data_IF_316875328276
#
_entry.id   IF_316875328276
#
_cell.length_a   1.000
_cell.length_b   1.000
_cell.length_c   1.000
_cell.angle_alpha   90.00
_cell.angle_beta   90.00
_cell.angle_gamma   90.00
#
_symmetry.space_group_name_H-M   'P 1'
#
loop_
_entity.id
_entity.type
_entity.pdbx_description
1 polymer ?
#
# COMPACT_ATOMS: atom_id res chain seq x y z
N UNK A 1 0.68 -2.20 1.81
CA UNK A 1 0.54 -1.87 0.34
C UNK A 1 1.24 -0.37 0.14
N UNK A 2 1.95 -0.52 -1.33
CA UNK A 2 2.33 0.38 -2.22
C UNK A 2 1.12 1.14 -2.86
N UNK A 3 1.49 2.62 -2.19
CA UNK A 3 0.59 3.74 -3.19
C UNK A 3 -0.15 3.26 -4.37
N UNK A 4 -1.41 3.47 -4.76
CA UNK A 4 -1.65 3.69 -6.49
C UNK A 4 -0.73 4.23 -7.06
N UNK A 5 -0.97 3.69 -8.38
CA UNK A 5 0.06 4.84 -9.50
C UNK A 5 -0.19 6.87 -9.53
N UNK A 6 0.56 7.15 -9.41
CA UNK A 6 0.70 8.61 -9.22
C UNK A 6 1.55 9.38 -10.45
N UNK A 7 1.05 10.42 -11.04
CA UNK A 7 1.23 11.49 -11.95
C UNK A 7 2.95 11.98 -11.87
N UNK A 8 3.48 11.96 -12.88
CA UNK A 8 4.87 12.75 -12.28
C UNK A 8 4.62 14.51 -12.14
N UNK A 9 5.45 14.85 -10.74
CA UNK A 9 5.40 16.23 -10.42
C UNK A 9 6.74 16.58 -9.58
N UNK A 10 7.34 17.79 -9.91
CA UNK A 10 7.98 18.51 -9.88
C UNK A 10 8.10 18.26 -7.89
N UNK A 11 7.17 18.15 -7.12
CA UNK A 11 7.40 18.68 -5.94
C UNK A 11 7.20 16.96 -5.37
N UNK A 12 8.06 15.70 -5.19
CA UNK A 12 7.09 14.45 -5.44
C UNK A 12 6.15 13.91 -3.57
N UNK A 13 6.41 14.83 -2.98
CA UNK A 13 5.32 14.62 -1.80
C UNK A 13 3.96 15.13 -2.19
N UNK A 14 3.80 15.73 -3.02
CA UNK A 14 2.82 16.37 -3.62
C UNK A 14 2.45 15.49 -5.00
N UNK A 15 2.87 14.50 -5.58
CA UNK A 15 2.48 14.20 -6.62
C UNK A 15 0.82 13.26 -6.55
N UNK A 16 -0.04 13.45 -7.39
CA UNK A 16 -0.91 13.07 -6.93
C UNK A 16 -1.42 11.66 -7.38
N UNK A 17 -2.37 11.02 -7.48
CA UNK A 17 -2.82 9.57 -8.05
C UNK A 17 -2.77 10.03 -9.94
N UNK A 18 -2.73 9.06 -10.93
CA UNK A 18 -3.67 9.50 -11.80
C UNK A 18 -5.07 8.82 -11.83
N UNK A 19 -5.61 8.74 -13.29
CA UNK A 19 -6.95 8.27 -12.96
C UNK A 19 -7.03 7.03 -12.81
N UNK A 20 -6.09 6.86 -12.90
CA UNK A 20 -6.10 4.98 -13.03
C UNK A 20 -5.58 4.66 -11.80
N UNK A 21 -4.63 5.22 -11.41
CA UNK A 21 -4.13 4.89 -10.22
C UNK A 21 -5.66 5.04 -8.84
N UNK A 22 -6.51 6.16 -9.07
CA UNK A 22 -7.69 6.21 -8.63
C UNK A 22 -8.53 4.87 -8.65
N UNK A 23 -8.59 4.06 -9.73
CA UNK A 23 -9.35 3.33 -10.13
C UNK A 23 -8.82 2.10 -9.37
N UNK A 24 -7.52 1.80 -9.25
CA UNK A 24 -6.42 0.72 -8.92
C UNK A 24 -6.71 0.97 -7.44
N UNK A 25 -6.84 2.13 -6.58
CA UNK A 25 -6.95 1.57 -5.29
C UNK A 25 -8.06 1.45 -4.86
N UNK A 26 -9.83 2.18 -5.73
CA UNK A 26 -11.02 1.59 -5.94
C UNK A 26 -11.25 -0.43 -5.26
N UNK A 27 -10.18 -0.46 -6.70
CA UNK A 27 -10.95 -2.02 -6.88
C UNK A 27 -10.14 -2.97 -5.38
N UNK A 28 -8.76 -2.77 -4.84
CA UNK A 28 -8.06 -3.06 -4.21
C UNK A 28 -9.08 -2.99 -2.87
N UNK A 29 -9.66 -1.93 -2.65
CA UNK A 29 -10.55 -1.86 -1.47
C UNK A 29 -11.73 -2.79 -1.26
N UNK A 30 -12.64 -2.73 -3.21
CA UNK A 30 -13.78 -3.50 -3.30
C UNK A 30 -12.96 -5.02 -3.30
N UNK A 31 -11.81 -5.77 -3.22
CA UNK A 31 -11.93 -6.80 -3.45
C UNK A 31 -10.94 -7.28 -2.10
N UNK A 32 -10.97 -6.21 -1.27
CA UNK A 32 -10.84 -6.43 0.08
C UNK A 32 -11.60 -6.70 0.89
N UNK A 33 -12.60 -6.26 0.57
CA UNK A 33 -14.21 -6.40 1.08
C UNK A 33 -14.53 -7.85 0.93
N UNK A 34 -14.39 -8.19 -0.39
CA UNK A 34 -14.78 -9.72 -0.98
C UNK A 34 -13.90 -10.71 -0.57
N UNK A 35 -12.77 -10.42 0.13
CA UNK A 35 -11.80 -11.53 0.93
C UNK A 35 -12.31 -12.09 2.14
N UNK A 36 -13.27 -11.32 2.78
CA UNK A 36 -13.59 -11.49 4.37
C UNK A 36 -12.16 -11.10 5.12
N UNK A 37 -11.52 -10.22 4.90
CA UNK A 37 -10.34 -9.59 5.44
C UNK A 37 -11.05 -8.28 5.61
N UNK A 38 -10.78 -7.61 6.48
CA UNK A 38 -11.68 -6.61 7.11
C UNK A 38 -10.24 -5.97 8.13
N UNK A 39 -9.05 -5.31 7.94
CA UNK A 39 -8.76 -4.54 8.29
C UNK A 39 -9.75 -3.22 9.43
N UNK A 40 -9.26 -2.81 10.53
CA UNK A 40 -10.05 -2.39 11.54
C UNK A 40 -9.43 -1.02 11.85
N UNK A 41 -8.56 -1.07 10.84
CA UNK A 41 -7.76 0.71 10.48
C UNK A 41 -6.91 0.78 9.31
N UNK A 42 -7.17 1.52 9.10
CA UNK A 42 -6.07 2.15 7.78
C UNK A 42 -5.17 3.44 7.74
N UNK A 43 -4.04 2.95 7.78
CA UNK A 43 -2.96 4.01 8.18
C UNK A 43 -2.44 4.49 6.66
N UNK A 44 -1.69 5.76 6.70
CA UNK A 44 -1.04 6.22 5.39
C UNK A 44 0.14 6.94 5.23
N UNK A 45 1.09 6.91 4.51
CA UNK A 45 2.13 8.36 4.46
C UNK A 45 1.51 9.02 4.65
N UNK A 46 2.35 10.67 4.94
CA UNK A 46 1.34 11.72 4.93
C UNK A 46 1.46 12.52 3.32
N UNK A 47 2.04 11.48 2.16
CA UNK A 47 2.48 11.92 1.03
C UNK A 47 1.19 11.60 0.08
N UNK A 48 1.04 12.57 -0.78
CA UNK A 48 -0.64 13.65 -1.23
C UNK A 48 -0.93 11.92 -1.77
N UNK A 49 0.02 11.42 -2.66
CA UNK A 49 -0.55 9.49 -3.64
C UNK A 49 -0.87 8.73 -2.46
N UNK A 50 -0.04 8.82 -1.62
CA UNK A 50 -0.26 7.42 -0.65
C UNK A 50 -1.63 7.80 0.33
N UNK A 51 -1.91 9.38 0.66
CA UNK A 51 -3.40 9.33 1.45
C UNK A 51 -4.60 9.46 0.47
N UNK A 52 -4.12 9.60 -0.57
CA UNK A 52 -5.55 9.63 -1.74
C UNK A 52 -5.90 7.80 -2.10
N UNK A 53 -4.86 7.13 -2.31
CA UNK A 53 -4.92 5.88 -1.85
C UNK A 53 -5.20 5.47 -1.01
N UNK A 54 -5.37 5.70 0.48
CA UNK A 54 -5.58 5.26 1.75
C UNK A 54 -7.07 5.68 1.50
N UNK A 55 -7.50 7.00 1.42
CA UNK A 55 -8.98 7.64 0.77
C UNK A 55 -10.16 6.26 0.06
N UNK A 56 -9.76 6.14 -1.03
CA UNK A 56 -10.29 5.44 -2.13
C UNK A 56 -10.67 3.99 -1.19
N UNK A 57 -9.42 3.29 -0.70
CA UNK A 57 -9.85 2.13 0.46
C UNK A 57 -10.29 2.52 1.43
N UNK A 58 -10.35 3.99 2.50
CA UNK A 58 -11.61 3.82 3.12
C UNK A 58 -12.85 4.05 2.87
N UNK A 59 -13.02 4.00 1.63
CA UNK A 59 -14.37 4.65 0.88
C UNK A 59 -15.08 2.65 0.49
N UNK A 60 -14.24 2.43 0.50
CA UNK A 60 -14.88 0.85 0.57
C UNK A 60 -14.85 -0.14 0.96
N UNK A 61 -13.96 -0.13 1.91
CA UNK A 61 -14.08 -0.46 3.13
C UNK A 61 -14.72 0.20 4.41
N UNK A 62 -15.27 1.50 4.20
CA UNK A 62 -16.15 2.13 5.47
C UNK A 62 -15.29 2.67 6.49
N UNK A 63 -14.44 2.79 6.22
CA UNK A 63 -12.82 3.54 6.95
C UNK A 63 -12.78 4.69 7.36
N UNK A 64 -11.98 5.73 8.03
CA UNK A 64 -11.45 6.91 7.99
C UNK A 64 -10.00 6.75 8.09
N UNK A 65 -9.28 6.36 6.95
CA UNK A 65 -7.68 6.73 7.05
C UNK A 65 -7.10 7.63 7.72
N UNK A 66 -6.47 6.75 8.80
CA UNK A 66 -4.99 8.19 9.75
C UNK A 66 -3.96 8.44 9.19
N UNK A 67 -3.31 9.41 9.29
CA UNK A 67 -1.70 9.41 9.06
C UNK A 67 -0.64 9.24 10.34
N UNK A 68 0.30 8.12 9.74
CA UNK A 68 1.26 7.75 9.88
C UNK A 68 2.82 8.87 9.31
N UNK A 69 3.44 9.36 10.40
CA UNK A 69 4.64 10.28 10.11
C UNK A 69 5.87 9.03 9.60
N UNK A 70 6.10 8.23 9.94
CA UNK A 70 7.33 7.35 9.76
C UNK A 70 7.33 6.51 8.58
N UNK A 71 6.40 6.32 7.50
CA UNK A 71 6.06 5.70 6.77
C UNK A 71 6.36 5.90 5.37
N UNK A 72 6.90 7.07 5.08
CA UNK A 72 7.50 7.68 3.59
C UNK A 72 8.77 6.80 2.77
N UNK A 73 8.74 7.39 2.06
CA UNK A 73 10.05 6.80 0.90
C UNK A 73 11.57 6.57 1.48
N UNK A 74 11.69 7.38 2.46
CA UNK A 74 12.80 8.68 3.55
C UNK A 74 13.24 7.75 4.54
N UNK A 75 11.63 7.18 5.34
CA UNK A 75 12.56 6.73 6.62
C UNK A 75 13.08 5.20 6.67
N UNK A 76 13.58 4.63 7.61
CA UNK A 76 14.62 3.19 7.97
C UNK A 76 12.87 2.67 8.21
N UNK A 77 13.24 1.22 8.12
CA UNK A 77 12.38 0.17 7.98
C UNK A 77 12.47 0.18 10.20
N UNK A 78 13.29 0.67 10.53
CA UNK A 78 12.85 0.45 11.68
C UNK A 78 12.15 1.86 12.40
N UNK A 79 12.17 2.70 11.75
CA UNK A 79 11.36 3.24 12.28
C UNK A 79 9.72 3.73 11.90
N UNK A 80 9.45 3.21 11.02
CA UNK A 80 8.90 2.32 10.18
C UNK A 80 7.91 1.86 11.41
N UNK A 81 8.71 0.42 11.72
CA UNK A 81 7.93 -0.62 12.31
C UNK A 81 8.10 -0.32 14.17
N UNK A 82 8.80 0.85 14.42
CA UNK A 82 8.39 1.67 15.75
C UNK A 82 7.03 2.08 15.57
N UNK A 83 6.43 2.70 14.53
CA UNK A 83 5.28 3.20 14.40
C UNK A 83 4.12 2.13 14.16
N UNK A 84 4.07 1.18 13.69
CA UNK A 84 3.80 -0.17 13.63
C UNK A 84 3.26 -1.24 14.56
N UNK A 85 4.51 -0.97 15.15
CA UNK A 85 4.47 -1.89 16.74
C UNK A 85 3.42 -1.97 17.77
N UNK A 86 2.99 -0.74 18.18
CA UNK A 86 1.84 -0.07 19.40
C UNK A 86 0.71 -0.89 18.06
N UNK A 87 0.58 -1.01 17.59
CA UNK A 87 -0.73 -1.37 16.50
C UNK A 87 -0.75 -2.90 16.19
N UNK A 88 -0.41 -3.55 16.97
CA UNK A 88 -0.13 -4.99 16.85
C UNK A 88 -1.77 -5.60 17.78
N UNK A 89 -1.89 -7.20 17.25
CA UNK A 89 -2.88 -7.32 17.92
C UNK A 89 -4.31 -7.39 17.29
N UNK A 90 -4.61 -5.99 15.98
CA UNK A 90 -5.34 -6.19 15.42
C UNK A 90 -4.59 -6.28 13.68
N UNK A 91 -5.73 -6.18 13.08
CA UNK A 91 -5.72 -6.39 11.17
C UNK A 91 -5.52 -4.66 11.36
N UNK A 92 -4.74 -4.26 10.20
CA UNK A 92 -4.20 -2.64 10.04
C UNK A 92 -3.92 -3.09 8.65
N UNK A 93 -4.31 -1.58 7.84
CA UNK A 93 -4.02 -1.88 6.84
C UNK A 93 -2.98 -0.97 6.62
N UNK A 94 -1.91 -0.85 5.64
CA UNK A 94 -0.78 0.08 5.80
C UNK A 94 -0.73 0.68 4.15
N UNK A 95 -0.60 1.92 3.76
CA UNK A 95 -0.19 2.60 2.31
C UNK A 95 1.06 3.15 2.49
N UNK A 96 1.98 2.87 1.93
CA UNK A 96 3.41 3.33 2.01
C UNK A 96 3.88 3.45 0.54
N UNK A 97 5.49 3.09 0.75
CA UNK A 97 6.33 3.53 -0.87
C UNK A 97 6.93 2.39 -1.22
N UNK A 98 7.58 2.49 -2.18
CA UNK A 98 9.18 1.92 -2.60
C UNK A 98 10.60 2.87 -1.86
N UNK A 99 11.35 2.38 -1.59
CA UNK A 99 11.63 1.23 -1.20
C UNK A 99 11.58 0.98 0.07
N UNK A 100 10.75 1.85 0.67
CA UNK A 100 10.29 1.32 2.15
C UNK A 100 9.87 -0.28 2.73
N UNK A 101 8.36 -0.68 1.57
CA UNK A 101 7.48 -1.36 1.74
C UNK A 101 8.34 -2.59 1.35
N UNK A 102 9.33 -3.00 0.42
CA UNK A 102 9.81 -4.22 0.39
C UNK A 102 10.88 -4.31 1.36
N UNK A 103 11.59 -3.43 1.98
CA UNK A 103 12.30 -3.62 3.05
C UNK A 103 11.73 -4.11 4.41
N UNK A 104 10.04 -3.38 3.99
CA UNK A 104 9.52 -3.94 5.45
C UNK A 104 9.55 -5.68 5.41
N UNK A 105 8.91 -5.88 4.24
CA UNK A 105 8.44 -7.34 3.94
C UNK A 105 9.43 -8.05 4.04
N UNK A 106 10.66 -7.75 4.14
CA UNK A 106 11.89 -8.62 3.78
C UNK A 106 12.42 -8.54 5.35
N UNK A 107 11.88 -7.47 6.20
CA UNK A 107 12.14 -7.81 8.04
C UNK A 107 11.01 -8.19 8.65
N UNK A 108 9.57 -8.37 7.72
CA UNK A 108 8.37 -8.99 8.95
C UNK A 108 8.30 -10.17 8.82
N UNK A 109 8.79 -11.08 7.57
CA UNK A 109 8.70 -12.12 7.28
C UNK A 109 10.22 -12.76 6.98
N UNK A 110 10.09 -13.71 7.71
CA UNK A 110 11.49 -15.17 7.66
C UNK A 110 11.82 -15.63 6.71
N UNK A 111 11.43 -15.44 5.38
CA UNK A 111 11.97 -15.83 3.95
C UNK A 111 13.57 -14.97 3.39
N UNK A 112 14.10 -16.42 3.41
CA UNK A 112 15.49 -15.16 2.79
C UNK A 112 15.78 -14.53 1.17
N UNK A 113 16.20 -13.28 1.26
CA UNK A 113 16.44 -12.55 -0.01
C UNK A 113 15.71 -12.48 -0.76
N UNK A 114 14.09 -12.45 -1.03
CA UNK A 114 13.60 -12.08 -2.42
C UNK A 114 13.33 -10.65 -1.96
N UNK A 115 14.31 -9.89 -3.29
CA UNK A 115 13.67 -8.86 -3.38
C UNK A 115 12.16 -8.19 -3.57
N UNK A 116 11.65 -7.50 -2.96
CA UNK A 116 10.66 -6.69 -3.20
C UNK A 116 9.90 -6.09 -4.21
N UNK A 117 10.05 -5.95 -5.75
CA UNK A 117 9.66 -5.07 -6.13
C UNK A 117 7.90 -4.68 -6.48
N UNK A 118 7.51 -4.96 -5.68
CA UNK A 118 5.80 -4.55 -5.54
C UNK A 118 5.77 -3.45 -6.34
N UNK A 119 4.61 -3.36 -7.66
CA UNK A 119 4.13 -2.06 -8.73
C UNK A 119 2.85 -1.56 -7.68
N UNK A 120 3.03 -0.25 -8.14
CA UNK A 120 1.51 0.60 -7.03
C UNK A 120 -0.06 -0.04 -7.41
N UNK A 121 -0.21 -0.01 -6.23
CA UNK A 121 -1.48 -0.78 -5.37
C UNK A 121 -0.70 -1.91 -5.47
N UNK A 122 0.39 -2.60 -5.15
CA UNK A 122 0.58 -4.17 -5.11
C UNK A 122 -0.10 -4.30 -3.11
N UNK A 123 -0.06 -5.41 -2.81
CA UNK A 123 -0.57 -5.59 -1.49
C UNK A 123 0.27 -6.84 -1.20
N UNK A 124 0.75 -6.86 -0.15
CA UNK A 124 1.33 -7.96 0.89
C UNK A 124 0.24 -8.19 2.36
N UNK A 125 -0.63 -9.26 2.03
CA UNK A 125 -1.22 -9.32 3.54
C UNK A 125 -0.73 -11.04 4.30
N UNK A 126 -0.12 -10.18 5.44
CA UNK A 126 0.57 -11.05 6.19
C UNK A 126 -0.49 -11.60 7.98
N UNK A 127 0.10 -12.43 8.23
CA UNK A 127 -0.81 -12.80 9.77
C UNK A 127 0.19 -12.99 10.44
N UNK A 128 -0.11 -12.55 11.80
CA UNK A 128 0.86 -12.33 13.00
C UNK A 128 0.25 -12.09 13.84
N UNK A 129 0.68 -12.63 15.44
CA UNK A 129 0.31 -11.73 16.55
C UNK A 129 0.86 -10.43 16.47
N UNK A 130 2.00 -10.26 16.30
CA UNK A 130 3.13 -9.00 16.53
C UNK A 130 3.83 -8.36 15.00
N UNK A 131 3.66 -6.94 14.85
CA UNK A 131 4.27 -6.21 14.01
C UNK A 131 5.31 -6.20 13.97
N UNK A 132 6.57 -7.22 13.74
CA UNK A 132 8.16 -7.15 14.57
C UNK A 132 9.05 -8.02 13.67
N UNK A 133 10.17 -7.74 13.47
CA UNK A 133 11.09 -8.56 12.48
C UNK A 133 10.52 -9.88 12.86
N UNK A 134 10.36 -10.70 11.79
CA UNK A 134 10.66 -11.95 11.62
C UNK A 134 9.56 -12.59 12.45
N UNK A 135 7.72 -12.07 12.54
CA UNK A 135 6.63 -12.10 13.39
C UNK A 135 6.19 -12.21 12.34
N UNK A 136 5.56 -11.91 11.27
CA UNK A 136 4.62 -12.47 11.02
C UNK A 136 4.76 -13.30 9.62
N UNK A 137 3.54 -14.11 8.88
CA UNK A 137 3.78 -14.62 7.84
C UNK A 137 3.55 -14.18 7.17
N UNK A 138 3.55 -14.75 5.49
CA UNK A 138 2.90 -14.06 4.06
C UNK A 138 1.61 -14.89 3.85
N UNK A 139 0.91 -14.41 3.66
CA UNK A 139 -0.56 -15.37 3.16
C UNK A 139 -0.72 -15.00 1.66
N UNK A 140 -0.88 -14.07 1.36
CA UNK A 140 -0.84 -13.56 -0.18
C UNK A 140 -0.27 -12.08 -0.21
N UNK A 141 0.27 -12.25 -2.25
CA UNK A 141 0.60 -11.46 -2.43
C UNK A 141 -0.27 -10.73 -3.90
N UNK A 142 -1.03 -9.73 -3.80
CA UNK A 142 -1.64 -8.88 -5.03
C UNK A 142 -0.76 -8.34 -5.18
N UNK A 143 0.37 -8.24 -6.44
CA UNK A 143 1.08 -8.15 -7.53
C UNK A 143 0.51 -7.51 -8.80
N UNK A 144 -0.67 -8.09 -9.41
CA UNK A 144 -1.15 -7.49 -10.28
C UNK A 144 -2.50 -6.82 -10.10
N UNK A 145 -2.44 -5.65 -11.68
CA UNK A 145 -3.71 -4.82 -11.03
C UNK A 145 -4.81 -5.49 -11.50
N UNK A 146 -5.88 -5.07 -10.63
CA UNK A 146 -7.19 -5.92 -10.97
C UNK A 146 -8.17 -4.96 -12.30
N UNK A 147 -7.57 -3.85 -12.83
CA UNK A 147 -7.47 -3.27 -13.80
C UNK A 147 -7.23 -3.79 -14.73
N UNK A 148 -7.54 -4.20 -16.38
CA UNK A 148 -7.12 -3.48 -17.18
C UNK A 148 -6.77 -2.29 -17.78
N UNK A 149 -5.52 -2.00 -18.22
CA UNK A 149 -5.21 -0.33 -18.90
C UNK A 149 -6.04 -0.45 -19.87
N UNK A 150 -6.91 0.56 -19.54
CA UNK A 150 -7.78 0.72 -20.78
C UNK A 150 -7.00 1.45 -21.94
N UNK A 151 -6.49 0.93 -23.09
CA UNK A 151 -5.26 1.41 -24.03
C UNK A 151 -5.65 2.17 -25.02
N UNK A 152 -7.57 2.87 -24.97
CA UNK A 152 -7.75 3.56 -25.73
C UNK A 152 -7.87 5.24 -25.76
N UNK A 153 -6.18 5.56 -25.54
CA UNK A 153 -6.45 6.81 -26.20
C UNK A 153 -5.35 6.81 -27.22
N UNK A 154 -5.70 6.48 -28.56
CA UNK A 154 -5.13 7.88 -29.74
C UNK A 154 -3.80 8.11 -29.88
N UNK A 155 -3.43 7.21 -31.22
CA UNK A 155 -2.93 7.79 -32.09
C UNK A 155 -3.33 7.30 -33.45
N UNK A 156 -4.05 8.34 -34.25
CA UNK A 156 -4.25 9.04 -35.31
C UNK A 156 -3.22 9.18 -35.98
N UNK A 157 -2.41 8.35 -36.71
CA UNK A 157 -1.50 8.65 -37.77
C UNK A 157 -1.88 9.44 -38.98
N UNK A 158 -1.14 10.61 -39.52
CA UNK A 158 -1.44 10.83 -40.81
C UNK A 158 -0.77 9.67 -41.71
#
# INVERSE_FOLDING_TARGET
MRHAEAAPGAVDAQRALTPYGQQQAQQVGQWLQQQSVQPEAIYSSHYLRARQTAEALGRALQLVPEVLADVTPEHSVDQALAQLWPLSGRPVLVVTHQPLWGAMMARLYSEPNQPWAIPPAGLAWMDGEVIAPDCLHLKQVLAEVLCERDTSTGHGAP
#
